data_IF_248312931431
#
_entry.id   IF_248312931431
#
_cell.length_a   1.000
_cell.length_b   1.000
_cell.length_c   1.000
_cell.angle_alpha   90.00
_cell.angle_beta   90.00
_cell.angle_gamma   90.00
#
_symmetry.space_group_name_H-M   'P 1'
#
loop_
_entity.id
_entity.type
_entity.pdbx_description
1 polymer ?
#
# COMPACT_ATOMS: atom_id res chain seq x y z
N UNK A 1 11.00 -17.66 -3.19
CA UNK A 1 11.08 -16.29 -2.78
C UNK A 1 11.44 -16.30 -1.09
N UNK A 2 10.90 -17.07 -0.07
CA UNK A 2 11.57 -17.27 1.39
C UNK A 2 13.13 -17.42 1.54
N UNK A 3 13.05 -18.42 1.02
CA UNK A 3 14.97 -18.94 0.77
C UNK A 3 15.52 -17.76 -0.22
N UNK A 4 14.96 -16.41 -1.03
CA UNK A 4 15.75 -15.63 -1.42
C UNK A 4 16.34 -14.78 -0.85
N UNK A 5 16.12 -14.77 1.03
CA UNK A 5 16.23 -13.94 1.74
C UNK A 5 15.28 -12.77 1.99
N UNK A 6 14.16 -13.39 1.09
CA UNK A 6 12.70 -11.98 1.04
C UNK A 6 11.92 -12.33 2.17
N UNK A 7 11.64 -11.86 2.71
CA UNK A 7 10.60 -11.75 3.61
C UNK A 7 9.49 -11.59 3.89
N UNK A 8 8.75 -11.51 2.66
CA UNK A 8 7.54 -11.39 2.23
C UNK A 8 6.30 -11.73 2.65
N UNK A 9 5.91 -11.31 4.00
CA UNK A 9 4.47 -11.68 4.74
C UNK A 9 3.72 -10.49 4.68
N UNK A 10 3.47 -11.06 3.43
CA UNK A 10 1.94 -9.84 2.84
C UNK A 10 1.53 -9.74 4.76
N UNK A 11 1.27 -8.02 4.66
CA UNK A 11 0.54 -7.97 5.98
C UNK A 11 -0.57 -7.73 6.06
N UNK A 12 -1.38 -7.38 5.07
CA UNK A 12 -2.79 -6.56 4.78
C UNK A 12 -3.11 -5.96 3.67
N UNK A 13 -4.64 -5.79 3.22
CA UNK A 13 -5.29 -4.83 1.80
C UNK A 13 -5.94 -3.82 3.09
N UNK A 14 -5.68 -4.00 4.00
CA UNK A 14 -6.48 -2.87 4.95
C UNK A 14 -5.47 -2.27 5.67
N UNK A 15 -4.53 -1.27 5.41
CA UNK A 15 -3.65 -1.02 6.13
C UNK A 15 -4.44 0.15 6.77
N UNK A 16 -5.24 1.24 6.60
CA UNK A 16 -5.81 2.20 7.43
C UNK A 16 -6.38 1.68 8.70
N UNK A 17 -6.77 0.57 8.09
CA UNK A 17 -7.95 -0.11 9.46
C UNK A 17 -7.12 -1.11 10.29
N UNK A 18 -5.97 -1.44 9.87
CA UNK A 18 -4.76 -1.93 10.68
C UNK A 18 -4.36 -1.14 11.58
N UNK A 19 -3.86 0.10 11.18
CA UNK A 19 -3.54 0.84 12.33
C UNK A 19 -4.46 1.70 12.58
N UNK A 20 -4.94 2.45 12.20
CA UNK A 20 -6.32 2.76 13.04
C UNK A 20 -6.65 2.63 14.23
N UNK A 21 -6.70 1.40 14.46
CA UNK A 21 -7.52 0.20 15.56
C UNK A 21 -5.95 0.42 16.39
N UNK A 22 -5.01 1.16 16.41
CA UNK A 22 -4.27 1.03 17.40
C UNK A 22 -3.79 2.43 17.39
N UNK A 23 -5.08 3.51 17.50
CA UNK A 23 -5.21 5.08 17.99
C UNK A 23 -4.18 5.83 16.95
N UNK A 24 -3.90 5.55 15.73
CA UNK A 24 -2.91 6.17 15.17
C UNK A 24 -3.46 6.95 14.01
N UNK A 25 -3.49 8.03 13.46
CA UNK A 25 -3.85 8.90 12.15
C UNK A 25 -3.44 8.70 11.46
N UNK A 26 -4.08 7.44 9.55
CA UNK A 26 -3.20 6.96 8.93
C UNK A 26 -3.57 7.72 7.10
N UNK A 27 -2.66 7.80 6.85
CA UNK A 27 -2.95 8.12 5.39
C UNK A 27 -2.80 6.71 4.62
N UNK A 28 -2.71 6.70 3.32
CA UNK A 28 -2.79 5.16 2.91
C UNK A 28 -2.43 6.13 1.25
N UNK A 29 -1.32 5.95 0.30
CA UNK A 29 -0.76 6.39 -0.97
C UNK A 29 -1.10 5.09 -1.34
N UNK A 30 -1.71 4.64 -3.28
CA UNK A 30 -1.30 3.99 -3.68
C UNK A 30 -0.17 4.46 -4.28
N UNK A 31 1.39 3.54 -4.63
CA UNK A 31 2.73 4.08 -5.13
C UNK A 31 2.32 4.23 -6.50
N UNK A 32 1.48 3.27 -7.29
CA UNK A 32 1.60 3.67 -8.75
C UNK A 32 0.35 5.12 -9.36
N UNK A 33 -0.32 5.06 -8.43
CA UNK A 33 -0.93 6.24 -8.03
C UNK A 33 -0.25 7.70 -8.47
N UNK A 34 0.69 7.30 -7.07
CA UNK A 34 1.84 8.92 -7.29
C UNK A 34 2.48 8.80 -8.09
N UNK A 35 3.19 7.18 -8.52
CA UNK A 35 4.23 7.35 -9.94
C UNK A 35 3.88 7.90 -11.26
N UNK A 36 2.45 7.57 -11.30
CA UNK A 36 1.70 8.52 -12.71
C UNK A 36 1.82 9.53 -12.46
N UNK A 37 1.38 10.52 -11.17
CA UNK A 37 1.11 11.87 -11.40
C UNK A 37 2.77 12.57 -11.73
N UNK A 38 3.79 11.42 -11.62
CA UNK A 38 5.12 12.37 -11.56
C UNK A 38 5.75 11.86 -13.23
N UNK A 39 4.59 10.90 -13.86
CA UNK A 39 5.07 10.67 -15.28
C UNK A 39 6.39 9.45 -14.84
N UNK A 40 6.46 8.53 -13.70
CA UNK A 40 7.27 7.68 -13.35
C UNK A 40 6.54 6.21 -13.53
N UNK A 41 5.74 5.92 -14.14
CA UNK A 41 4.85 4.72 -14.24
C UNK A 41 4.13 5.14 -15.47
N UNK A 42 4.49 4.42 -16.60
CA UNK A 42 3.72 3.87 -17.65
C UNK A 42 1.93 3.05 -17.90
N UNK A 43 1.80 2.83 -16.94
CA UNK A 43 1.00 1.61 -16.64
C UNK A 43 -0.37 2.48 -16.18
N UNK A 44 -1.92 1.67 -16.38
CA UNK A 44 -2.59 2.57 -15.39
C UNK A 44 -2.56 2.34 -13.96
N UNK A 45 -3.38 3.07 -13.66
CA UNK A 45 -3.35 3.06 -11.77
C UNK A 45 -4.26 1.40 -11.76
N UNK A 46 -4.25 0.61 -11.04
CA UNK A 46 -5.47 -0.23 -10.67
C UNK A 46 -6.93 0.28 -10.35
N UNK A 47 -7.95 -0.26 -10.64
CA UNK A 47 -9.01 0.71 -9.51
C UNK A 47 -8.57 -0.22 -8.30
N UNK A 48 -8.22 0.37 -6.71
CA UNK A 48 -8.84 0.58 -5.53
C UNK A 48 -9.04 -0.54 -4.84
N UNK A 49 -10.34 -1.23 -5.56
CA UNK A 49 -11.02 -2.20 -4.78
C UNK A 49 -10.81 -3.51 -5.70
N UNK A 50 -10.26 -3.97 -6.68
CA UNK A 50 -9.93 -5.26 -7.27
C UNK A 50 -10.05 -6.11 -6.60
N UNK A 51 -10.23 -7.06 -6.56
CA UNK A 51 -9.83 -8.34 -5.71
C UNK A 51 -8.52 -8.79 -6.47
N UNK A 52 -8.02 -9.66 -5.23
CA UNK A 52 -6.96 -10.47 -5.65
C UNK A 52 -5.98 -10.00 -6.49
N UNK A 53 -5.78 -8.47 -6.67
CA UNK A 53 -4.64 -7.75 -7.22
C UNK A 53 -3.38 -7.79 -6.29
N UNK A 54 -2.15 -7.98 -6.94
CA UNK A 54 -1.17 -7.51 -5.71
C UNK A 54 -0.85 -5.83 -6.06
N UNK A 55 -1.37 -5.61 -4.60
CA UNK A 55 -1.25 -4.43 -3.85
C UNK A 55 0.12 -4.00 -3.19
N UNK A 56 0.66 -3.07 -3.10
CA UNK A 56 1.68 -2.04 -2.71
C UNK A 56 1.14 -0.84 -2.36
N UNK A 57 1.43 -0.63 -0.69
CA UNK A 57 1.00 0.78 -0.02
C UNK A 57 1.93 1.57 0.22
N UNK A 58 1.93 2.96 0.06
CA UNK A 58 3.19 3.66 0.70
C UNK A 58 2.11 4.60 2.23
N UNK A 59 2.50 4.48 3.68
CA UNK A 59 1.61 4.63 4.36
C UNK A 59 2.36 5.49 5.17
N UNK A 60 1.68 6.92 5.35
CA UNK A 60 2.07 7.59 6.45
C UNK A 60 1.11 7.40 8.15
N UNK A 61 1.51 7.28 8.92
CA UNK A 61 1.03 7.28 10.56
C UNK A 61 1.42 8.40 11.19
N UNK A 62 0.26 9.35 11.96
CA UNK A 62 0.88 9.98 12.98
C UNK A 62 0.14 9.71 14.29
N UNK A 63 0.76 9.94 15.38
CA UNK A 63 0.07 9.47 16.78
C UNK A 63 -0.48 11.10 16.93
N UNK A 64 -1.68 11.55 17.12
CA UNK A 64 -2.58 12.17 17.84
C UNK A 64 -1.25 12.88 18.96
#
# INVERSE_FOLDING_TARGET
>A
MRELGAPWRFATDEPARLIGQHGWDTVVLDPAVLAAQRGRWPFPALPPDAPGMPRGYIVEAGKP
#
